data_IF_682639940913
#
_entry.id   IF_682639940913
#
_cell.length_a   1.000
_cell.length_b   1.000
_cell.length_c   1.000
_cell.angle_alpha   90.00
_cell.angle_beta   90.00
_cell.angle_gamma   90.00
#
_symmetry.space_group_name_H-M   'P 1'
#
loop_
_entity.id
_entity.type
_entity.pdbx_description
1 polymer ?
#
# COMPACT_ATOMS: atom_id res chain seq x y z
N UNK A 1 15.02 24.72 10.67
CA UNK A 1 14.82 23.28 11.56
C UNK A 1 13.24 22.92 11.66
N UNK A 2 12.79 23.87 12.72
CA UNK A 2 11.63 23.74 13.32
C UNK A 2 10.14 23.67 12.17
N UNK A 3 10.73 24.63 10.83
CA UNK A 3 9.48 24.84 9.72
C UNK A 3 9.32 23.25 9.19
N UNK A 4 10.27 22.29 8.85
CA UNK A 4 10.05 21.29 8.07
C UNK A 4 9.25 19.94 9.15
N UNK A 5 8.88 20.25 10.61
CA UNK A 5 8.43 18.89 11.33
C UNK A 5 7.18 20.18 11.69
N UNK A 6 6.57 20.85 11.11
CA UNK A 6 5.53 21.62 11.35
C UNK A 6 4.11 20.22 11.06
N UNK A 7 3.14 19.98 11.70
CA UNK A 7 1.61 19.21 11.48
C UNK A 7 2.01 19.72 10.26
N UNK A 8 1.27 21.43 9.69
CA UNK A 8 1.09 21.63 8.34
C UNK A 8 2.16 21.24 7.17
N UNK A 9 3.46 21.77 7.47
CA UNK A 9 4.14 20.97 6.29
C UNK A 9 4.34 19.90 6.34
N UNK A 10 4.46 18.92 7.25
CA UNK A 10 4.32 17.55 7.02
C UNK A 10 2.73 16.51 6.45
N UNK A 11 1.55 17.40 6.65
CA UNK A 11 0.54 17.53 5.43
C UNK A 11 0.49 17.72 4.03
N UNK A 12 1.34 18.81 3.90
CA UNK A 12 1.31 19.48 2.74
C UNK A 12 2.33 18.91 1.99
N UNK A 13 3.49 18.33 2.16
CA UNK A 13 4.68 18.46 1.64
C UNK A 13 5.07 16.86 1.44
N UNK A 14 4.28 15.47 2.21
CA UNK A 14 4.49 14.36 2.28
C UNK A 14 3.70 14.00 1.93
N UNK A 15 2.32 14.28 2.39
CA UNK A 15 0.82 14.07 1.96
C UNK A 15 0.50 12.86 2.74
N UNK A 16 1.09 12.93 4.05
CA UNK A 16 0.87 12.06 5.07
C UNK A 16 -0.55 12.81 6.00
N UNK A 17 -1.64 11.76 5.73
CA UNK A 17 -2.70 12.22 6.30
C UNK A 17 -3.12 12.37 7.94
N UNK A 18 -3.53 13.45 8.53
CA UNK A 18 -3.29 13.30 9.89
C UNK A 18 -3.78 11.98 10.32
N UNK A 19 -4.42 11.19 10.42
CA UNK A 19 -4.57 9.75 10.83
C UNK A 19 -3.50 8.76 11.16
N UNK A 20 -2.56 8.91 10.00
CA UNK A 20 -1.02 8.13 10.25
C UNK A 20 -0.14 9.26 10.63
N UNK A 21 -0.25 10.02 11.52
CA UNK A 21 0.64 10.93 12.47
C UNK A 21 0.26 10.27 13.59
N UNK A 22 -1.25 9.96 14.01
CA UNK A 22 -1.28 9.31 15.11
C UNK A 22 -1.29 8.19 15.38
N UNK A 23 -0.47 7.27 14.31
CA UNK A 23 -0.28 5.95 14.72
C UNK A 23 1.30 5.59 14.87
N UNK A 24 2.46 7.00 14.71
CA UNK A 24 3.19 7.10 15.08
C UNK A 24 4.03 7.49 16.37
N UNK A 25 4.59 6.09 16.82
CA UNK A 25 4.98 6.41 18.16
C UNK A 25 5.79 7.88 18.74
N UNK A 26 6.65 7.70 17.47
CA UNK A 26 7.78 8.42 17.22
C UNK A 26 7.15 10.30 17.19
N UNK A 27 8.10 11.76 17.23
CA UNK A 27 7.74 12.70 16.89
C UNK A 27 8.09 12.54 15.07
N UNK A 28 7.23 13.15 14.47
CA UNK A 28 7.36 12.95 12.88
C UNK A 28 9.24 13.71 12.51
N UNK A 29 9.43 14.54 13.40
CA UNK A 29 10.67 14.69 12.97
C UNK A 29 11.92 14.07 12.96
N UNK A 30 11.75 13.07 14.09
CA UNK A 30 12.94 11.76 14.21
C UNK A 30 12.17 10.62 13.07
N UNK A 31 11.53 10.43 12.98
CA UNK A 31 10.80 10.24 11.54
C UNK A 31 11.62 10.72 10.37
N UNK A 32 10.81 12.01 9.83
CA UNK A 32 11.89 12.10 8.86
C UNK A 32 13.28 12.48 8.88
N UNK A 33 13.86 12.30 9.85
CA UNK A 33 15.23 12.45 10.23
C UNK A 33 15.72 11.05 9.96
N UNK A 34 15.12 10.07 10.71
CA UNK A 34 15.53 8.40 9.82
C UNK A 34 15.32 8.41 8.67
N UNK A 35 14.07 8.74 8.10
CA UNK A 35 14.18 8.37 6.39
C UNK A 35 14.78 9.65 5.54
N UNK A 36 15.53 10.48 6.42
CA UNK A 36 16.87 11.26 5.90
C UNK A 36 18.29 10.66 5.97
N UNK A 37 18.66 9.96 7.04
CA UNK A 37 19.28 9.33 7.21
C UNK A 37 20.14 7.70 6.87
N UNK A 38 18.47 7.28 6.73
CA UNK A 38 18.28 6.18 5.94
C UNK A 38 18.50 6.09 4.75
N UNK A 39 18.17 7.67 3.55
CA UNK A 39 18.07 7.30 2.50
C UNK A 39 19.39 7.79 1.77
N UNK A 40 20.01 8.52 2.60
CA UNK A 40 21.50 9.29 2.22
C UNK A 40 22.50 8.15 2.49
N UNK A 41 22.37 7.70 4.09
CA UNK A 41 23.26 6.86 4.54
C UNK A 41 23.84 5.40 4.11
N UNK A 42 22.35 4.63 4.10
CA UNK A 42 22.29 3.26 3.69
C UNK A 42 21.74 2.86 2.67
N UNK A 43 21.29 3.60 1.85
CA UNK A 43 20.58 3.50 0.45
C UNK A 43 21.48 3.39 -1.03
N UNK A 44 21.79 2.50 -1.89
CA UNK A 44 22.79 3.22 -2.50
C UNK A 44 22.04 4.10 -3.78
N UNK A 45 21.84 5.22 -3.60
CA UNK A 45 21.21 6.06 -4.18
C UNK A 45 21.55 6.12 -5.95
N UNK A 46 22.51 5.57 -6.55
CA UNK A 46 22.89 5.42 -7.91
C UNK A 46 22.45 4.07 -8.19
N UNK A 47 22.15 3.13 -7.26
CA UNK A 47 21.30 1.68 -8.33
C UNK A 47 19.66 1.92 -7.60
N UNK A 48 19.33 3.24 -6.75
CA UNK A 48 18.06 2.70 -6.39
C UNK A 48 17.18 3.89 -7.40
N UNK A 49 16.58 3.23 -8.03
CA UNK A 49 15.85 4.36 -9.29
C UNK A 49 15.14 4.49 -8.50
N UNK A 50 14.36 4.56 -7.77
CA UNK A 50 13.35 5.21 -7.00
C UNK A 50 13.59 6.63 -6.78
N UNK A 51 14.58 7.02 -5.85
CA UNK A 51 15.33 8.39 -5.75
C UNK A 51 16.37 8.89 -6.95
N UNK A 52 16.31 7.90 -7.49
CA UNK A 52 17.26 8.76 -8.28
C UNK A 52 16.65 9.87 -9.60
N UNK A 53 15.13 9.70 -9.38
CA UNK A 53 14.63 10.77 -10.34
C UNK A 53 14.72 12.14 -9.48
N UNK A 54 14.77 11.86 -7.90
CA UNK A 54 14.75 13.19 -6.90
C UNK A 54 15.73 13.99 -7.11
N UNK A 55 16.73 13.12 -7.28
CA UNK A 55 18.16 13.78 -6.82
C UNK A 55 18.67 14.20 -8.27
N UNK A 56 18.76 13.23 -9.62
CA UNK A 56 18.84 13.71 -10.59
C UNK A 56 18.12 13.84 -11.73
N UNK A 57 16.91 13.90 -11.84
CA UNK A 57 15.55 14.68 -12.73
C UNK A 57 15.80 13.70 -13.84
N UNK A 58 16.55 12.09 -13.66
CA UNK A 58 16.24 11.91 -15.16
C UNK A 58 16.19 9.98 -14.59
N UNK A 59 16.20 9.15 -15.39
CA UNK A 59 16.11 7.45 -15.61
C UNK A 59 17.88 7.46 -16.46
N UNK A 60 18.25 6.36 -16.22
CA UNK A 60 19.73 5.85 -16.85
C UNK A 60 19.02 4.13 -17.06
N UNK A 61 19.22 3.58 -18.29
CA UNK A 61 19.42 2.42 -18.87
C UNK A 61 19.33 1.30 -17.64
N UNK A 62 20.38 1.67 -16.88
CA UNK A 62 21.03 0.60 -16.19
C UNK A 62 19.90 0.67 -14.49
N UNK A 63 19.24 2.14 -14.52
CA UNK A 63 18.60 2.47 -13.21
C UNK A 63 17.29 3.45 -13.71
N UNK A 64 16.55 2.51 -13.90
CA UNK A 64 14.87 2.69 -14.62
C UNK A 64 14.26 1.51 -13.63
N UNK A 65 12.62 2.34 -14.11
CA UNK A 65 11.59 1.27 -13.59
C UNK A 65 11.36 -0.28 -14.11
N UNK A 66 11.30 -1.47 -13.71
CA UNK A 66 11.45 -2.75 -14.48
C UNK A 66 10.55 -2.23 -15.80
N UNK A 67 9.24 -1.58 -15.97
CA UNK A 67 8.65 -1.52 -17.26
C UNK A 67 9.24 -0.61 -18.08
N UNK A 68 10.03 -0.11 -18.03
CA UNK A 68 10.87 0.87 -18.49
C UNK A 68 12.34 0.22 -19.25
N UNK A 69 12.58 -1.11 -18.47
CA UNK A 69 13.46 -1.64 -19.34
C UNK A 69 13.11 -2.22 -20.45
N UNK A 70 14.23 -1.99 -21.60
CA UNK A 70 13.84 -2.15 -23.38
C UNK A 70 12.97 -3.74 -23.13
N UNK A 71 13.18 -4.71 -23.06
CA UNK A 71 12.80 -5.60 -23.25
C UNK A 71 11.33 -5.77 -22.67
N UNK A 72 11.13 -5.56 -20.94
CA UNK A 72 9.85 -5.74 -20.65
C UNK A 72 9.25 -4.64 -21.31
N UNK A 73 9.43 -3.30 -21.77
CA UNK A 73 8.58 -2.18 -22.55
C UNK A 73 8.46 -2.91 -23.64
N UNK A 74 8.78 -3.68 -24.36
CA UNK A 74 8.34 -4.56 -25.42
C UNK A 74 7.54 -5.49 -25.13
N UNK A 75 7.31 -6.26 -24.13
CA UNK A 75 6.65 -7.36 -23.64
C UNK A 75 5.36 -6.69 -23.15
N UNK A 76 5.06 -5.66 -22.60
CA UNK A 76 3.77 -4.48 -22.12
C UNK A 76 3.36 -4.14 -23.80
N UNK A 77 3.68 -3.78 -24.37
CA UNK A 77 3.71 -2.98 -25.62
C UNK A 77 3.17 -4.44 -26.75
N UNK A 78 3.59 -5.50 -26.85
CA UNK A 78 3.19 -7.30 -27.76
C UNK A 78 2.11 -7.50 -26.82
N UNK A 79 1.00 -7.26 -26.10
CA UNK A 79 -0.17 -7.11 -25.54
C UNK A 79 0.10 -7.60 -24.39
N UNK A 80 1.19 -7.46 -23.50
CA UNK A 80 0.39 -7.71 -21.63
C UNK A 80 -0.71 -6.63 -21.35
N UNK A 81 -0.09 -5.14 -21.58
CA UNK A 81 -1.14 -4.20 -21.25
C UNK A 81 -2.35 -4.62 -21.45
N UNK A 82 -3.10 -5.60 -22.45
CA UNK A 82 -4.30 -5.96 -22.37
C UNK A 82 -5.03 -6.59 -21.36
N UNK A 83 -4.37 -6.75 -20.18
CA UNK A 83 -4.61 -7.92 -19.23
C UNK A 83 -4.85 -6.65 -18.07
N UNK A 84 -4.81 -5.52 -18.33
CA UNK A 84 -5.15 -4.81 -17.30
C UNK A 84 -7.05 -4.00 -17.45
N UNK A 85 -7.37 -4.19 -16.27
CA UNK A 85 -8.59 -3.70 -16.48
C UNK A 85 -8.48 -2.58 -15.34
N UNK A 86 -9.17 -1.14 -15.66
CA UNK A 86 -9.30 -0.23 -14.95
C UNK A 86 -10.95 0.05 -14.74
N UNK A 87 -11.10 0.16 -13.36
CA UNK A 87 -12.55 0.53 -12.19
C UNK A 87 -12.31 1.87 -11.89
N UNK A 88 -13.40 2.66 -11.75
CA UNK A 88 -13.94 3.64 -11.43
C UNK A 88 -14.37 3.54 -10.44
N UNK A 89 -14.17 2.67 -9.40
CA UNK A 89 -15.37 2.93 -7.74
C UNK A 89 -14.56 2.13 -6.87
N UNK A 90 -15.25 2.16 -6.07
CA UNK A 90 -14.36 1.49 -4.05
C UNK A 90 -13.81 -0.13 -4.40
N UNK A 91 -12.99 -0.33 -3.62
CA UNK A 91 -12.75 -1.54 -3.79
C UNK A 91 -13.98 -2.28 -3.43
N UNK A 92 -14.74 -2.48 -2.15
CA UNK A 92 -16.13 -3.21 -1.77
C UNK A 92 -17.21 -3.07 -2.75
N UNK A 93 -17.27 -2.32 -3.80
CA UNK A 93 -18.29 -2.11 -4.75
C UNK A 93 -18.07 -2.98 -6.11
N UNK A 94 -16.28 -2.95 -6.31
CA UNK A 94 -15.78 -3.89 -7.40
C UNK A 94 -15.98 -5.38 -7.29
N UNK A 95 -15.85 -5.55 -5.88
CA UNK A 95 -15.90 -7.43 -5.28
C UNK A 95 -16.87 -7.54 -5.43
N UNK A 96 -18.06 -6.70 -4.76
CA UNK A 96 -19.77 -6.74 -4.60
C UNK A 96 -19.87 -7.25 -6.16
N UNK A 97 -20.12 -6.71 -7.01
CA UNK A 97 -20.48 -6.33 -8.73
C UNK A 97 -19.75 -8.16 -9.12
N UNK A 98 -18.69 -8.33 -8.95
CA UNK A 98 -17.81 -9.57 -9.03
C UNK A 98 -17.34 -10.77 -8.61
N UNK A 99 -18.44 -10.75 -8.00
CA UNK A 99 -18.66 -12.24 -7.29
C UNK A 99 -18.31 -13.47 -7.43
N UNK A 100 -17.26 -13.73 -7.84
CA UNK A 100 -16.70 -14.85 -8.41
C UNK A 100 -15.13 -14.86 -7.71
N UNK A 101 -15.38 -16.12 -7.41
CA UNK A 101 -13.71 -16.34 -6.20
C UNK A 101 -12.33 -16.81 -7.22
N UNK A 102 -12.24 -15.62 -7.50
CA UNK A 102 -10.84 -16.09 -8.81
C UNK A 102 -10.25 -14.57 -9.10
N UNK A 103 -10.17 -14.14 -7.45
CA UNK A 103 -8.85 -13.09 -7.49
C UNK A 103 -7.83 -14.11 -6.20
N UNK A 104 -6.56 -14.10 -6.90
CA UNK A 104 -5.75 -14.88 -6.03
C UNK A 104 -4.27 -13.99 -5.35
N UNK A 105 -4.62 -12.85 -5.73
CA UNK A 105 -3.54 -11.51 -4.87
C UNK A 105 -4.37 -10.33 -4.98
N UNK A 106 -4.28 -10.16 -3.84
CA UNK A 106 -4.52 -8.61 -3.31
C UNK A 106 -3.72 -7.83 -3.11
N UNK A 107 -3.05 -6.53 -3.68
CA UNK A 107 -1.98 -5.72 -3.53
C UNK A 107 -2.90 -4.70 -2.77
N UNK A 108 -2.88 -4.70 -1.67
CA UNK A 108 -3.62 -3.22 -0.93
C UNK A 108 -2.74 -2.39 -0.42
N UNK A 109 -2.71 -0.35 -0.52
CA UNK A 109 -2.00 0.31 -0.34
C UNK A 109 -2.06 0.74 1.51
N UNK A 110 -2.29 1.56 1.75
CA UNK A 110 -2.17 2.38 3.19
C UNK A 110 -3.63 2.61 3.12
N UNK A 111 -4.54 3.13 2.53
CA UNK A 111 -6.10 3.03 2.59
C UNK A 111 -6.43 2.77 3.81
N UNK A 112 -6.28 1.46 4.42
CA UNK A 112 -6.73 0.41 5.38
C UNK A 112 -6.19 1.29 6.87
N UNK A 113 -5.30 1.70 6.12
CA UNK A 113 -4.89 2.64 8.55
C UNK A 113 -5.93 3.94 8.11
N UNK A 114 -6.54 4.17 6.99
CA UNK A 114 -7.37 5.30 7.05
C UNK A 114 -8.59 5.37 7.44
N UNK A 115 -9.19 3.69 7.09
CA UNK A 115 -10.23 3.23 7.47
C UNK A 115 -10.81 2.76 8.66
N UNK A 116 -9.52 2.25 9.38
CA UNK A 116 -9.36 1.72 10.51
C UNK A 116 -9.54 2.65 11.39
N UNK A 117 -10.26 3.65 11.39
CA UNK A 117 -10.98 4.92 12.16
C UNK A 117 -12.51 4.63 12.15
N UNK A 118 -12.59 4.02 10.96
CA UNK A 118 -13.95 3.60 10.82
C UNK A 118 -14.33 1.58 10.40
N UNK A 119 -14.35 1.57 11.46
CA UNK A 119 -14.25 -0.17 11.36
C UNK A 119 -15.36 -0.97 10.99
N UNK A 120 -16.73 -0.41 10.71
CA UNK A 120 -17.82 -0.90 9.78
C UNK A 120 -17.34 -1.09 8.23
N UNK A 121 -16.73 0.05 7.98
CA UNK A 121 -16.48 -0.08 6.64
C UNK A 121 -14.96 -0.49 6.32
N UNK A 122 -14.28 -0.87 6.85
CA UNK A 122 -12.71 -1.97 6.88
C UNK A 122 -13.37 -3.32 7.10
N UNK A 123 -14.44 -3.68 8.11
CA UNK A 123 -15.02 -5.08 7.86
C UNK A 123 -15.56 -5.12 7.03
N UNK A 124 -16.12 -4.68 6.56
CA UNK A 124 -16.87 -4.85 4.99
C UNK A 124 -16.15 -5.41 4.10
N UNK A 125 -15.05 -4.28 3.85
CA UNK A 125 -14.13 -4.45 2.68
C UNK A 125 -13.30 -5.50 2.85
N UNK A 126 -12.80 -6.54 3.66
CA UNK A 126 -12.57 -7.19 4.41
C UNK A 126 -13.09 -8.40 4.26
N UNK A 127 -14.37 -8.48 4.64
CA UNK A 127 -15.40 -9.90 3.94
C UNK A 127 -15.38 -10.11 2.42
N UNK A 128 -15.72 -8.91 1.50
CA UNK A 128 -15.52 -9.08 0.75
C UNK A 128 -14.45 -9.46 0.16
N UNK A 129 -13.31 -8.97 0.39
CA UNK A 129 -11.66 -9.47 0.04
C UNK A 129 -11.76 -11.34 0.05
N UNK A 130 -11.90 -11.45 1.49
CA UNK A 130 -12.15 -13.35 1.81
C UNK A 130 -13.29 -13.68 0.65
N UNK A 131 -14.50 -13.38 0.67
CA UNK A 131 -15.53 -13.71 0.11
C UNK A 131 -15.38 -14.31 -1.71
N UNK A 132 -14.09 -12.86 -2.51
CA UNK A 132 -13.71 -13.00 -3.45
C UNK A 132 -12.32 -13.56 -3.95
N UNK A 133 -11.64 -14.44 -2.28
CA UNK A 133 -10.48 -14.85 -2.98
C UNK A 133 -9.93 -16.13 -3.01
N UNK A 134 -9.26 -16.69 -3.39
CA UNK A 134 -8.72 -17.61 -4.15
C UNK A 134 -8.60 -18.69 -2.82
N UNK A 135 -8.24 -19.80 -2.86
CA UNK A 135 -8.10 -20.45 -1.31
C UNK A 135 -6.33 -20.88 -0.84
N UNK A 136 -6.01 -20.17 -2.29
CA UNK A 136 -4.37 -20.00 -1.93
C UNK A 136 -3.66 -18.70 -2.31
N UNK A 137 -5.11 -17.21 -1.83
CA UNK A 137 -5.06 -15.94 -1.97
C UNK A 137 -3.92 -15.58 -1.16
N UNK A 138 -2.76 -14.39 -1.31
CA UNK A 138 -1.91 -14.11 -0.64
C UNK A 138 -2.39 -12.26 -0.98
N UNK A 139 -2.27 -12.29 0.45
CA UNK A 139 -2.50 -10.61 0.58
C UNK A 139 -1.31 -9.59 1.32
N UNK A 140 -1.13 -8.56 -0.13
CA UNK A 140 0.06 -7.46 0.13
C UNK A 140 -0.34 -6.15 0.81
N UNK A 141 -0.23 -5.87 1.77
CA UNK A 141 -0.57 -4.33 2.33
C UNK A 141 0.33 -3.32 2.60
N UNK A 142 0.51 -2.33 2.84
CA UNK A 142 1.22 -1.45 3.18
C UNK A 142 0.57 -0.67 4.53
N UNK A 143 1.33 -0.49 5.65
CA UNK A 143 1.21 0.10 6.96
C UNK A 143 1.80 1.31 7.25
N UNK A 144 1.44 2.48 7.84
CA UNK A 144 2.19 3.61 8.62
C UNK A 144 2.48 2.71 9.94
N UNK A 145 1.64 2.16 10.34
CA UNK A 145 2.07 1.96 11.81
C UNK A 145 2.68 0.30 11.89
N UNK A 146 4.18 0.34 12.48
CA UNK A 146 4.68 -1.04 12.70
C UNK A 146 3.41 -1.78 13.15
N UNK A 147 2.48 -2.17 13.79
CA UNK A 147 1.43 -3.33 14.02
C UNK A 147 0.05 -2.76 12.88
N UNK A 148 0.09 -3.91 12.70
CA UNK A 148 -0.96 -3.77 11.35
C UNK A 148 -2.43 -3.73 12.48
N UNK A 149 -2.75 -3.18 13.50
CA UNK A 149 -3.92 -3.34 14.42
C UNK A 149 -4.72 -3.30 13.94
N UNK A 150 -5.64 -2.97 12.51
CA UNK A 150 -6.61 -3.47 11.84
C UNK A 150 -6.86 -4.16 11.21
N UNK A 151 -5.87 -5.60 11.35
CA UNK A 151 -6.38 -6.97 10.62
C UNK A 151 -6.39 -7.57 12.06
N UNK A 152 -5.56 -7.35 13.09
CA UNK A 152 -6.05 -7.89 14.90
C UNK A 152 -7.33 -7.71 15.56
N UNK A 153 -8.07 -6.17 14.92
CA UNK A 153 -9.12 -6.19 15.59
C UNK A 153 -10.18 -6.60 14.51
N UNK A 154 -9.85 -6.87 13.22
CA UNK A 154 -11.63 -7.07 12.50
C UNK A 154 -11.91 -8.66 12.60
N UNK A 155 -12.68 -8.45 13.37
CA UNK A 155 -13.80 -9.71 13.20
C UNK A 155 -14.87 -9.96 11.93
N UNK A 156 -14.58 -11.64 11.31
CA UNK A 156 -15.34 -11.77 9.80
C UNK A 156 -15.80 -12.37 9.83
N UNK A 157 -16.96 -12.89 9.03
CA UNK A 157 -17.86 -14.29 9.19
C UNK A 157 -17.02 -15.15 7.89
N UNK A 158 -16.13 -16.59 8.59
CA UNK A 158 -15.63 -16.98 7.31
C UNK A 158 -15.95 -18.72 7.67
N UNK A 159 -16.61 -19.10 6.38
CA UNK A 159 -17.41 -20.73 6.44
C UNK A 159 -18.43 -20.56 7.99
N UNK A 160 -19.37 -19.49 7.82
CA UNK A 160 -20.31 -19.71 9.07
C UNK A 160 -20.04 -19.49 10.23
N UNK A 161 -18.64 -19.31 10.59
CA UNK A 161 -18.05 -18.69 12.00
C UNK A 161 -17.14 -17.56 11.73
N UNK A 162 -17.79 -17.16 12.91
CA UNK A 162 -17.20 -15.32 13.42
C UNK A 162 -15.60 -15.78 13.95
N UNK A 163 -14.53 -15.17 13.12
CA UNK A 163 -13.08 -15.48 13.84
C UNK A 163 -12.41 -14.01 13.22
N UNK A 164 -11.25 -14.09 13.85
CA UNK A 164 -10.51 -12.82 14.07
C UNK A 164 -9.72 -12.88 12.21
N UNK A 165 -9.46 -11.45 11.46
CA UNK A 165 -9.08 -11.23 10.33
C UNK A 165 -7.35 -12.40 10.25
N UNK A 166 -6.80 -11.84 11.35
CA UNK A 166 -4.86 -12.40 11.40
C UNK A 166 -5.11 -14.14 11.47
N UNK A 167 -6.22 -14.39 11.69
CA UNK A 167 -6.52 -16.13 12.38
C UNK A 167 -6.32 -16.70 10.85
N UNK A 168 -6.39 -15.66 9.32
CA UNK A 168 -7.22 -16.14 8.25
C UNK A 168 -6.16 -15.93 7.40
N UNK A 169 -5.40 -15.22 7.51
CA UNK A 169 -4.73 -14.39 6.73
C UNK A 169 -2.98 -14.20 7.07
N UNK A 170 -2.28 -15.18 6.10
CA UNK A 170 -0.54 -15.47 6.46
C UNK A 170 0.03 -14.17 5.54
#
# INVERSE_FOLDING_TARGET
MKLLCSPFTLSLLNGIPFTQQKLTDKPIADFLKNVIDTAFSELPLKNNYFYRVYFYGKYTKQCCPEFLKEENFNKLKDGLINRISIHTTTVTNFLKEHQKKVISRFILLDHMDWMAATSNILTEEWQQILDNSTKDCRYIWRSASSKATFVDSTSITYEGKVTTLNQLIT
#
